data_IF_278750401854
#
_entry.id   IF_278750401854
#
_cell.length_a   1.000
_cell.length_b   1.000
_cell.length_c   1.000
_cell.angle_alpha   90.00
_cell.angle_beta   90.00
_cell.angle_gamma   90.00
#
_symmetry.space_group_name_H-M   'P 1'
#
loop_
_entity.id
_entity.type
_entity.pdbx_description
1 polymer ?
#
# COMPACT_ATOMS: atom_id res chain seq x y z
N UNK A 1 37.65 50.79 14.60
CA UNK A 1 38.66 50.34 15.37
C UNK A 1 39.00 49.20 15.43
N UNK A 2 40.17 48.50 15.07
CA UNK A 2 41.72 48.38 15.19
C UNK A 2 41.08 46.22 15.13
N UNK A 3 41.47 45.24 14.29
CA UNK A 3 42.45 45.48 13.43
C UNK A 3 43.60 44.22 14.17
N UNK A 4 43.85 43.18 13.34
CA UNK A 4 45.31 42.33 12.96
C UNK A 4 44.60 41.08 12.53
N UNK A 5 45.08 40.20 11.59
CA UNK A 5 46.02 39.82 11.21
C UNK A 5 46.51 38.70 11.54
N UNK A 6 46.38 37.36 10.77
CA UNK A 6 47.50 36.21 9.81
C UNK A 6 48.51 35.92 10.90
N UNK A 7 48.51 34.18 10.77
CA UNK A 7 49.76 33.82 9.81
C UNK A 7 49.55 32.34 9.34
N UNK A 8 49.87 32.24 8.43
CA UNK A 8 50.43 30.80 7.30
C UNK A 8 51.78 30.49 8.24
N UNK A 9 51.92 29.16 7.89
CA UNK A 9 53.23 28.48 7.68
C UNK A 9 52.86 27.62 7.48
N UNK A 10 53.47 26.96 6.22
CA UNK A 10 53.49 26.00 4.93
C UNK A 10 54.96 25.42 5.30
N UNK A 11 54.80 24.29 6.13
CA UNK A 11 56.52 23.48 5.34
C UNK A 11 56.02 22.29 4.02
N UNK A 12 56.71 21.95 3.46
CA UNK A 12 57.27 20.46 2.82
C UNK A 12 58.84 20.34 2.99
N UNK A 13 59.61 19.52 3.11
CA UNK A 13 60.54 18.92 2.19
C UNK A 13 60.56 17.24 2.10
N UNK A 14 60.42 17.01 1.02
CA UNK A 14 61.68 16.54 -0.30
C UNK A 14 61.95 15.08 0.43
N UNK A 15 62.17 13.97 -1.09
CA UNK A 15 62.89 13.36 -1.47
C UNK A 15 63.88 11.95 -0.44
N UNK A 16 63.93 10.97 -0.75
CA UNK A 16 64.66 10.17 -1.35
C UNK A 16 64.42 8.56 -1.36
N UNK A 17 64.73 8.33 -2.99
CA UNK A 17 64.91 6.69 -3.39
C UNK A 17 66.49 6.74 -3.10
N UNK A 18 66.69 5.65 -2.89
CA UNK A 18 67.71 5.44 -4.30
C UNK A 18 67.15 2.86 -4.60
N UNK A 19 66.88 2.76 -5.50
CA UNK A 19 67.89 1.85 -6.12
C UNK A 19 68.67 0.37 -5.92
N UNK A 20 68.06 -0.66 -6.68
CA UNK A 20 68.59 -1.83 -7.04
C UNK A 20 69.33 -2.88 -6.06
N UNK A 21 68.95 -3.83 -6.58
CA UNK A 21 69.23 -4.83 -6.85
C UNK A 21 69.05 -6.36 -7.75
N UNK A 22 68.82 -6.66 -9.02
CA UNK A 22 68.53 -8.33 -9.54
C UNK A 22 69.02 -9.10 -8.84
N UNK A 23 68.64 -10.64 -9.11
CA UNK A 23 69.52 -11.84 -9.16
C UNK A 23 68.56 -12.82 -9.63
N UNK A 24 68.78 -13.11 -10.93
CA UNK A 24 68.36 -14.83 -11.40
C UNK A 24 68.83 -15.90 -10.61
N UNK A 25 67.62 -16.63 -10.73
CA UNK A 25 67.95 -17.96 -11.30
C UNK A 25 66.63 -19.12 -10.55
N UNK A 26 66.85 -19.95 -11.71
CA UNK A 26 66.06 -20.56 -12.52
C UNK A 26 65.50 -21.91 -12.21
N UNK A 27 64.89 -22.51 -12.45
CA UNK A 27 63.90 -24.17 -12.59
C UNK A 27 63.75 -24.98 -11.68
N UNK A 28 62.44 -25.47 -11.48
CA UNK A 28 62.24 -26.59 -11.72
C UNK A 28 60.68 -27.12 -11.70
N UNK A 29 60.85 -27.74 -13.28
CA UNK A 29 59.46 -28.74 -13.32
C UNK A 29 58.93 -29.24 -12.35
N UNK A 30 57.40 -29.15 -12.14
CA UNK A 30 56.54 -29.86 -11.37
C UNK A 30 55.16 -29.71 -11.62
N UNK A 31 54.94 -30.65 -12.72
CA UNK A 31 53.36 -30.83 -13.03
C UNK A 31 52.29 -31.34 -11.75
N UNK A 32 51.04 -30.41 -11.05
CA UNK A 32 50.26 -31.20 -10.26
C UNK A 32 48.95 -29.98 -11.13
N UNK A 33 48.54 -31.20 -12.13
CA UNK A 33 47.07 -30.45 -12.38
C UNK A 33 46.14 -30.94 -11.63
N UNK A 34 45.77 -29.45 -10.77
CA UNK A 34 44.46 -29.01 -9.82
C UNK A 34 43.48 -28.24 -10.51
N UNK A 35 42.49 -29.48 -11.07
CA UNK A 35 41.13 -28.82 -11.57
C UNK A 35 40.68 -27.81 -10.04
N UNK A 36 41.03 -26.75 -10.73
CA UNK A 36 39.82 -25.34 -9.74
C UNK A 36 38.54 -25.47 -10.68
N UNK A 37 37.73 -26.08 -10.15
CA UNK A 37 36.28 -25.89 -10.81
C UNK A 37 35.68 -24.78 -10.29
N UNK A 38 36.12 -23.30 -10.51
CA UNK A 38 35.89 -21.85 -10.06
C UNK A 38 34.65 -21.80 -10.44
N UNK A 39 33.51 -22.20 -9.80
CA UNK A 39 32.47 -21.23 -10.25
C UNK A 39 32.08 -19.93 -9.69
N UNK A 40 32.08 -19.45 -10.94
CA UNK A 40 32.00 -18.11 -11.28
C UNK A 40 30.33 -17.91 -10.94
N UNK A 41 29.57 -17.51 -10.43
CA UNK A 41 28.51 -16.84 -9.67
C UNK A 41 28.37 -15.77 -10.51
N UNK A 42 27.89 -16.14 -12.17
CA UNK A 42 27.74 -15.03 -12.54
C UNK A 42 26.22 -14.97 -12.11
N UNK A 43 26.02 -13.35 -12.04
CA UNK A 43 24.85 -12.51 -11.55
C UNK A 43 23.67 -12.84 -12.75
N UNK A 44 22.87 -13.53 -12.39
CA UNK A 44 21.68 -13.97 -13.36
C UNK A 44 20.87 -15.19 -13.73
N UNK A 45 22.14 -16.24 -13.05
CA UNK A 45 21.32 -17.96 -13.56
C UNK A 45 20.34 -18.04 -12.47
N UNK A 46 19.12 -18.37 -12.88
CA UNK A 46 18.34 -19.15 -11.88
C UNK A 46 18.11 -19.64 -10.60
N UNK A 47 18.40 -19.15 -9.46
CA UNK A 47 17.88 -19.73 -8.08
C UNK A 47 16.53 -19.96 -8.14
N UNK A 48 16.21 -20.57 -8.32
CA UNK A 48 14.69 -21.71 -8.23
C UNK A 48 15.19 -22.07 -6.63
N UNK A 49 14.55 -22.06 -5.24
CA UNK A 49 14.66 -22.62 -4.47
C UNK A 49 14.81 -24.04 -3.89
N UNK A 50 16.08 -24.81 -3.47
CA UNK A 50 16.76 -26.05 -3.77
C UNK A 50 15.80 -27.26 -3.82
N UNK A 51 14.64 -26.82 -2.87
CA UNK A 51 13.40 -27.83 -2.65
C UNK A 51 12.60 -27.53 -3.38
N UNK A 52 12.26 -27.23 -4.59
CA UNK A 52 11.13 -26.71 -5.25
C UNK A 52 10.38 -25.28 -5.01
N UNK A 53 10.11 -24.98 -3.85
CA UNK A 53 9.39 -24.03 -3.02
C UNK A 53 9.59 -23.23 -3.85
N UNK A 54 8.26 -22.21 -3.96
CA UNK A 54 7.95 -20.69 -4.29
C UNK A 54 8.43 -19.69 -3.19
N UNK A 55 9.28 -19.04 -3.48
CA UNK A 55 9.47 -18.34 -2.01
C UNK A 55 9.13 -16.50 -2.42
N UNK A 56 8.15 -16.10 -1.87
CA UNK A 56 7.96 -14.84 -1.80
C UNK A 56 8.02 -14.14 -0.13
N UNK A 57 7.88 -12.78 -0.17
CA UNK A 57 8.16 -12.19 0.79
C UNK A 57 6.73 -11.27 1.19
N UNK A 58 6.44 -10.84 2.48
CA UNK A 58 5.24 -9.96 3.05
C UNK A 58 5.74 -9.13 4.23
N UNK A 59 5.76 -7.42 4.07
CA UNK A 59 6.54 -6.73 5.00
C UNK A 59 4.78 -5.72 5.34
N UNK A 60 4.91 -5.60 6.92
CA UNK A 60 4.13 -4.66 7.07
C UNK A 60 5.01 -4.08 8.51
N UNK A 61 4.45 -3.03 9.27
CA UNK A 61 4.40 -2.80 10.68
C UNK A 61 3.65 -3.39 11.61
N UNK A 62 4.38 -3.50 12.61
CA UNK A 62 3.67 -3.99 14.03
C UNK A 62 4.52 -3.66 15.37
N UNK A 63 4.10 -3.60 16.36
CA UNK A 63 4.83 -3.10 17.67
C UNK A 63 5.29 -1.82 17.69
N UNK A 64 4.23 -1.10 17.00
CA UNK A 64 4.89 0.16 17.05
C UNK A 64 3.97 1.66 17.49
N UNK A 65 4.47 2.49 17.39
CA UNK A 65 3.91 4.19 17.86
C UNK A 65 3.16 4.66 16.93
N UNK A 66 2.56 4.12 15.56
CA UNK A 66 2.19 4.61 14.50
C UNK A 66 1.10 3.41 14.29
N UNK A 67 0.62 3.44 12.73
CA UNK A 67 0.43 2.53 11.79
C UNK A 67 0.71 1.08 12.30
N UNK A 68 0.22 0.52 12.37
CA UNK A 68 0.51 -1.05 12.62
C UNK A 68 -0.18 -1.92 11.89
N UNK A 69 -0.19 -2.63 10.95
CA UNK A 69 -0.83 -3.82 10.28
C UNK A 69 0.18 -5.16 10.10
N UNK A 70 -0.21 -5.68 11.76
CA UNK A 70 -0.12 -7.32 12.00
C UNK A 70 -0.84 -8.15 10.93
N UNK A 71 -2.06 -7.72 10.67
CA UNK A 71 -2.60 -8.94 9.77
C UNK A 71 -1.96 -9.36 8.80
N UNK A 72 -1.56 -8.37 7.53
CA UNK A 72 -1.16 -8.34 6.25
C UNK A 72 -0.13 -9.84 6.40
N UNK A 73 0.48 -9.12 7.14
CA UNK A 73 2.15 -10.70 7.18
C UNK A 73 1.44 -12.16 7.63
N UNK A 74 0.69 -11.75 9.27
CA UNK A 74 -0.32 -13.01 9.82
C UNK A 74 -0.77 -13.27 8.01
N UNK A 75 -2.20 -12.76 7.47
CA UNK A 75 -2.89 -13.35 6.38
C UNK A 75 -2.02 -14.15 5.07
N UNK A 76 -0.86 -13.58 5.03
CA UNK A 76 0.07 -13.98 4.01
C UNK A 76 0.63 -15.79 4.59
N UNK A 77 1.21 -15.79 5.87
CA UNK A 77 1.23 -17.27 6.49
C UNK A 77 0.36 -17.94 6.00
N UNK A 78 -1.10 -17.57 6.48
CA UNK A 78 -2.15 -18.30 6.88
C UNK A 78 -2.79 -18.79 4.99
N UNK A 79 -2.56 -18.13 4.03
CA UNK A 79 -2.64 -18.04 2.80
C UNK A 79 -1.83 -19.34 2.58
N UNK A 80 -0.48 -18.95 2.21
CA UNK A 80 0.60 -20.21 2.32
C UNK A 80 0.23 -21.53 2.99
N UNK A 81 -0.03 -21.31 4.03
CA UNK A 81 -0.50 -22.78 4.67
C UNK A 81 -1.67 -23.41 4.12
N UNK A 82 -2.32 -22.88 3.96
CA UNK A 82 -4.03 -23.45 2.96
C UNK A 82 -3.64 -23.71 1.53
N UNK A 83 -2.83 -22.96 1.01
CA UNK A 83 -2.54 -23.23 -0.08
C UNK A 83 -1.93 -24.21 -0.53
N UNK A 84 -0.69 -24.69 0.66
CA UNK A 84 0.03 -25.87 0.41
C UNK A 84 -0.72 -27.00 1.04
N UNK A 85 -1.91 -26.90 1.94
CA UNK A 85 -2.64 -28.21 2.39
C UNK A 85 -3.57 -28.10 1.30
N UNK A 86 -3.75 -27.85 -0.04
CA UNK A 86 -4.22 -28.03 -1.22
C UNK A 86 -3.76 -28.07 -2.19
N UNK A 87 -2.25 -28.58 -2.24
CA UNK A 87 -1.18 -29.08 -3.10
C UNK A 87 -0.41 -28.06 -3.44
N UNK A 88 -0.52 -26.65 -3.07
CA UNK A 88 0.30 -25.62 -3.73
C UNK A 88 0.11 -25.02 -4.62
N UNK A 89 1.09 -24.30 -5.65
CA UNK A 89 0.62 -23.60 -6.61
C UNK A 89 1.62 -24.24 -7.92
N UNK A 90 1.27 -24.94 -8.93
CA UNK A 90 1.40 -25.52 -9.48
C UNK A 90 2.62 -27.08 -9.14
N UNK A 91 1.88 -27.64 -7.97
CA UNK A 91 2.77 -28.38 -7.44
C UNK A 91 3.73 -28.20 -7.05
N UNK A 92 3.70 -26.92 -6.78
CA UNK A 92 4.60 -26.32 -5.51
C UNK A 92 4.48 -26.19 -4.02
N UNK A 93 4.98 -26.42 -3.25
CA UNK A 93 4.50 -25.32 -1.95
C UNK A 93 5.33 -23.95 -2.17
N UNK A 94 4.47 -23.23 -1.89
CA UNK A 94 4.37 -21.58 -1.34
C UNK A 94 5.22 -21.19 -0.20
N UNK A 95 6.36 -21.09 0.29
CA UNK A 95 6.97 -20.40 1.19
C UNK A 95 7.23 -18.64 1.52
N UNK A 96 6.47 -18.20 2.73
CA UNK A 96 6.41 -17.12 2.95
C UNK A 96 6.98 -16.47 3.79
N UNK A 97 7.95 -15.46 3.45
CA UNK A 97 8.93 -14.81 4.66
C UNK A 97 8.43 -13.38 5.38
N UNK A 98 8.00 -13.26 5.90
CA UNK A 98 7.87 -12.17 7.11
C UNK A 98 8.87 -11.21 7.12
N UNK A 99 8.85 -9.92 7.07
CA UNK A 99 9.44 -8.41 7.79
C UNK A 99 8.75 -7.52 8.15
N UNK A 100 9.23 -7.05 9.20
CA UNK A 100 8.72 -6.08 10.03
C UNK A 100 9.17 -4.78 9.37
N UNK A 101 8.69 -3.54 8.85
CA UNK A 101 9.64 -2.35 8.86
C UNK A 101 9.40 -1.24 10.00
N UNK A 102 8.87 -1.42 10.74
CA UNK A 102 9.19 -0.47 11.84
C UNK A 102 8.47 0.57 11.73
N UNK A 103 7.73 1.34 10.54
CA UNK A 103 7.78 2.32 10.28
C UNK A 103 8.51 2.82 9.97
N UNK A 104 9.52 2.87 9.40
CA UNK A 104 11.09 3.38 9.43
C UNK A 104 11.75 3.08 8.17
N UNK A 105 12.13 4.29 7.36
CA UNK A 105 12.98 3.97 5.88
C UNK A 105 14.19 2.99 6.03
N UNK A 106 14.99 3.44 7.27
CA UNK A 106 16.07 1.92 7.20
C UNK A 106 15.80 0.46 7.13
N UNK A 107 14.47 0.25 8.05
CA UNK A 107 13.80 -0.82 8.28
C UNK A 107 12.87 -1.47 6.70
N UNK A 108 12.26 -0.68 6.33
CA UNK A 108 11.66 -0.85 4.80
C UNK A 108 12.72 -0.85 3.59
N UNK A 109 13.90 -0.55 3.96
CA UNK A 109 14.71 -1.20 2.81
C UNK A 109 15.92 -2.14 3.59
N UNK A 110 15.67 -1.99 4.48
CA UNK A 110 16.43 -3.90 4.90
C UNK A 110 15.54 -5.14 4.74
N UNK A 111 14.01 -5.04 4.53
CA UNK A 111 12.81 -5.90 4.35
C UNK A 111 13.00 -5.92 2.86
N UNK A 112 13.41 -5.14 1.70
CA UNK A 112 13.69 -4.94 0.54
C UNK A 112 15.06 -5.85 0.17
N UNK A 113 16.11 -4.93 1.00
CA UNK A 113 17.59 -6.33 0.70
C UNK A 113 17.77 -7.77 1.28
N UNK A 114 16.60 -8.08 2.32
CA UNK A 114 16.40 -9.63 2.48
C UNK A 114 15.62 -10.17 1.61
N UNK A 115 14.58 -9.38 1.01
CA UNK A 115 13.71 -9.97 -0.09
C UNK A 115 14.59 -10.29 -0.78
N UNK A 116 15.93 -9.56 -1.72
CA UNK A 116 16.51 -9.69 -2.95
C UNK A 116 17.95 -10.79 -2.21
N UNK A 117 18.41 -10.70 -0.99
CA UNK A 117 19.20 -11.88 -0.82
C UNK A 117 18.60 -13.17 -0.53
N UNK A 118 17.50 -13.24 -0.09
CA UNK A 118 16.16 -14.76 -0.28
C UNK A 118 15.78 -14.94 -1.50
N UNK A 119 16.27 -14.35 -2.51
CA UNK A 119 16.17 -14.56 -3.74
C UNK A 119 14.49 -14.50 -4.00
N UNK A 120 14.03 -14.04 -3.33
CA UNK A 120 11.89 -14.37 -3.79
C UNK A 120 12.01 -13.89 -5.09
N UNK A 121 10.81 -14.49 -5.23
CA UNK A 121 10.24 -14.13 -6.80
C UNK A 121 9.15 -13.44 -7.11
N UNK A 122 8.66 -12.68 -5.80
CA UNK A 122 7.63 -11.51 -5.45
C UNK A 122 8.21 -10.70 -4.13
N UNK A 123 7.36 -9.94 -4.17
CA UNK A 123 7.16 -9.08 -2.94
C UNK A 123 5.69 -9.04 -2.74
N UNK A 124 4.91 -9.54 -1.84
CA UNK A 124 3.18 -9.85 -2.43
C UNK A 124 1.96 -9.26 -0.93
N UNK A 125 1.15 -8.37 -0.91
CA UNK A 125 0.46 -8.29 -0.25
C UNK A 125 1.33 -7.60 1.04
N UNK A 126 2.09 -5.87 1.10
CA UNK A 126 2.65 -5.82 1.26
C UNK A 126 2.12 -4.21 2.37
N UNK A 127 2.30 -3.72 3.05
CA UNK A 127 2.17 -2.54 3.47
C UNK A 127 3.69 -1.47 4.11
N UNK A 128 4.20 -0.44 3.88
CA UNK A 128 4.94 0.63 3.87
C UNK A 128 4.74 1.90 3.19
N UNK A 129 4.83 3.24 4.08
CA UNK A 129 4.56 4.30 3.80
C UNK A 129 6.41 4.74 3.15
N UNK A 130 7.72 4.20 3.34
CA UNK A 130 8.69 4.54 2.77
C UNK A 130 8.75 3.37 1.28
N UNK A 131 7.79 4.18 0.14
CA UNK A 131 8.33 3.50 -1.01
C UNK A 131 9.45 3.32 -1.65
N UNK A 132 10.29 4.62 -1.68
CA UNK A 132 11.34 5.27 -2.35
C UNK A 132 12.53 4.18 -1.57
N UNK A 133 12.56 3.89 -0.31
CA UNK A 133 13.38 2.96 0.50
C UNK A 133 13.32 1.54 -0.03
N UNK A 134 11.95 1.14 -0.10
CA UNK A 134 12.27 -0.51 -0.60
C UNK A 134 12.60 -0.52 -2.58
N UNK A 135 11.69 0.55 -3.00
CA UNK A 135 11.74 0.12 -4.32
C UNK A 135 12.85 0.39 -4.87
N UNK A 136 13.57 0.88 -4.78
CA UNK A 136 14.71 1.09 -5.18
C UNK A 136 16.20 -0.36 -5.03
N UNK A 137 15.89 -1.45 -3.87
CA UNK A 137 16.68 -2.63 -3.44
C UNK A 137 15.82 -3.40 -5.20
N UNK A 138 14.51 -3.56 -5.05
CA UNK A 138 13.65 -4.19 -5.54
C UNK A 138 14.03 -4.41 -7.09
N UNK A 139 13.96 -2.92 -7.51
CA UNK A 139 13.89 -2.38 -8.91
C UNK A 139 15.59 -2.84 -9.10
N UNK A 140 16.71 -2.79 -8.41
CA UNK A 140 17.57 -3.38 -9.18
C UNK A 140 18.14 -4.53 -9.03
N UNK A 141 17.14 -5.48 -8.23
CA UNK A 141 16.71 -7.15 -8.54
C UNK A 141 16.12 -7.39 -9.07
N UNK A 142 15.11 -6.68 -9.74
CA UNK A 142 14.12 -7.09 -10.85
C UNK A 142 12.70 -7.83 -10.10
N UNK A 143 12.79 -7.36 -8.74
CA UNK A 143 11.52 -8.31 -8.36
C UNK A 143 10.16 -7.84 -8.31
N UNK A 144 9.15 -8.16 -8.45
CA UNK A 144 8.18 -7.19 -8.65
C UNK A 144 7.53 -7.67 -7.38
N UNK A 145 7.04 -5.85 -7.40
CA UNK A 145 5.85 -5.58 -5.73
C UNK A 145 4.11 -5.72 -6.18
N UNK A 146 3.31 -6.90 -5.69
CA UNK A 146 2.14 -7.28 -6.10
C UNK A 146 1.21 -6.95 -5.06
N UNK A 147 0.33 -6.26 -5.07
CA UNK A 147 -0.71 -5.85 -4.41
C UNK A 147 -0.60 -5.09 -3.17
N UNK A 148 0.35 -4.33 -3.08
CA UNK A 148 0.51 -2.98 -1.99
C UNK A 148 -0.71 -2.46 -1.60
N UNK A 149 -0.30 -2.47 -0.39
CA UNK A 149 -1.85 -1.43 0.30
C UNK A 149 -2.36 -0.11 -0.64
N UNK A 150 -1.44 0.44 -1.51
CA UNK A 150 -2.08 1.76 -2.05
C UNK A 150 -1.92 3.16 -1.07
N UNK A 151 -0.95 3.25 -0.23
CA UNK A 151 -0.63 4.48 0.33
C UNK A 151 0.60 5.27 0.01
N UNK A 152 0.98 4.85 -1.05
CA UNK A 152 2.03 5.66 -1.64
C UNK A 152 2.09 6.04 -2.98
N UNK A 153 2.05 7.35 -4.09
CA UNK A 153 2.15 7.26 -5.08
C UNK A 153 3.04 6.21 -6.23
N UNK A 154 4.25 6.14 -5.36
CA UNK A 154 4.62 4.94 -6.11
C UNK A 154 4.47 3.77 -6.50
N UNK A 155 3.80 3.28 -5.80
CA UNK A 155 3.02 2.00 -5.42
C UNK A 155 1.76 2.11 -7.17
N UNK A 156 2.02 3.49 -7.45
CA UNK A 156 0.96 3.76 -9.01
C UNK A 156 1.94 4.24 -9.81
N UNK A 157 3.29 4.47 -9.46
CA UNK A 157 4.04 5.01 -10.50
C UNK A 157 5.08 4.21 -11.00
N UNK A 158 5.74 3.60 -10.25
CA UNK A 158 7.11 2.26 -10.40
C UNK A 158 6.64 1.63 -10.99
N UNK A 159 7.85 1.00 -12.07
CA UNK A 159 7.89 -0.39 -13.02
C UNK A 159 6.96 -1.29 -12.57
N UNK A 160 8.20 -1.60 -11.48
CA UNK A 160 7.83 -2.60 -11.20
C UNK A 160 6.67 -3.23 -10.12
N UNK A 161 5.75 -2.19 -9.65
CA UNK A 161 4.36 -2.24 -9.05
C UNK A 161 3.39 -2.59 -9.81
N UNK A 162 2.34 -3.44 -9.37
CA UNK A 162 1.47 -4.37 -9.94
C UNK A 162 -0.14 -4.08 -8.70
N UNK A 163 -0.44 -3.15 -8.50
CA UNK A 163 -1.03 -2.70 -7.67
C UNK A 163 -2.46 -3.35 -7.78
N UNK A 164 -3.07 -4.01 -6.92
CA UNK A 164 -4.38 -4.58 -7.10
C UNK A 164 -6.45 -3.71 -7.23
N UNK A 165 -6.03 -2.59 -6.21
CA UNK A 165 -6.69 -1.34 -5.85
C UNK A 165 -6.20 -0.45 -6.44
N UNK A 166 -6.82 0.72 -6.19
CA UNK A 166 -6.94 2.53 -6.92
C UNK A 166 -6.37 3.13 -5.74
N UNK A 167 -5.89 2.36 -4.30
CA UNK A 167 -4.95 3.39 -3.55
C UNK A 167 -6.11 4.47 -2.87
N UNK A 168 -5.66 5.71 -2.06
CA UNK A 168 -5.86 6.66 -1.25
C UNK A 168 -6.44 7.41 -2.74
N UNK A 169 -6.18 7.54 -4.16
CA UNK A 169 -6.73 8.35 -5.54
C UNK A 169 -8.07 8.13 -5.91
N UNK A 170 -7.90 6.99 -5.74
CA UNK A 170 -9.18 5.88 -6.30
C UNK A 170 -10.73 5.99 -5.27
N UNK A 171 -9.83 5.90 -4.03
CA UNK A 171 -11.10 6.25 -2.49
C UNK A 171 -11.40 7.76 -2.10
N UNK A 172 -10.51 8.74 -2.39
CA UNK A 172 -10.60 9.96 -2.24
C UNK A 172 -12.10 10.25 -3.39
N UNK A 173 -11.28 9.96 -4.60
CA UNK A 173 -12.06 10.71 -5.97
C UNK A 173 -13.80 9.99 -6.01
N UNK A 174 -13.87 8.74 -5.47
CA UNK A 174 -14.94 8.09 -5.36
C UNK A 174 -16.16 8.73 -4.51
N UNK A 175 -15.47 8.87 -3.05
CA UNK A 175 -15.76 10.04 -1.85
C UNK A 175 -16.53 11.33 -2.54
N UNK A 176 -15.51 12.06 -3.35
CA UNK A 176 -16.07 13.38 -3.48
C UNK A 176 -16.94 12.95 -4.11
N UNK A 177 -17.47 12.30 -5.35
CA UNK A 177 -18.33 12.02 -6.40
C UNK A 177 -19.54 11.70 -5.45
N UNK A 178 -19.66 11.11 -4.50
CA UNK A 178 -20.84 10.09 -3.74
C UNK A 178 -21.37 11.32 -3.12
N UNK A 179 -20.18 11.90 -2.46
CA UNK A 179 -20.88 13.43 -1.61
C UNK A 179 -21.55 14.14 -2.43
N UNK A 180 -20.96 14.77 -3.80
CA UNK A 180 -21.91 15.43 -4.60
C UNK A 180 -23.11 15.58 -4.53
N UNK A 181 -23.95 14.07 -4.64
CA UNK A 181 -25.03 14.02 -4.79
C UNK A 181 -25.67 13.54 -3.27
N UNK A 182 -24.78 13.84 -2.29
CA UNK A 182 -25.78 13.67 -1.10
C UNK A 182 -25.76 14.41 -0.36
N UNK A 183 -24.21 15.05 -0.42
CA UNK A 183 -24.44 16.63 0.52
C UNK A 183 -24.24 18.05 0.21
N UNK A 184 -24.46 18.57 0.92
CA UNK A 184 -24.58 20.08 0.68
C UNK A 184 -22.90 20.64 0.71
N UNK A 185 -22.42 21.65 1.48
CA UNK A 185 -21.25 22.00 1.74
C UNK A 185 -20.45 20.57 2.46
N UNK A 186 -19.42 20.73 1.71
CA UNK A 186 -18.59 19.51 2.40
C UNK A 186 -16.78 20.07 2.88
N UNK A 187 -16.44 19.56 4.00
CA UNK A 187 -15.47 20.26 4.45
C UNK A 187 -14.33 19.11 5.15
N UNK A 188 -13.49 19.27 4.51
CA UNK A 188 -12.17 18.25 4.35
C UNK A 188 -11.37 18.67 5.94
N UNK A 189 -10.92 17.97 6.32
CA UNK A 189 -10.52 18.04 7.51
C UNK A 189 -9.09 17.40 7.65
N UNK A 190 -7.81 17.42 6.98
CA UNK A 190 -6.62 17.32 7.16
C UNK A 190 -5.44 17.35 7.71
N UNK A 191 -4.47 16.31 7.73
CA UNK A 191 -2.86 16.95 8.28
C UNK A 191 -2.18 17.99 7.61
N UNK A 192 -1.55 18.82 8.40
CA UNK A 192 -1.21 20.22 7.92
C UNK A 192 0.34 19.04 7.59
N UNK A 193 0.99 18.79 6.23
CA UNK A 193 1.93 18.00 5.92
C UNK A 193 1.70 18.08 4.38
N UNK A 194 3.28 17.57 3.68
CA UNK A 194 3.00 17.37 2.20
C UNK A 194 2.11 16.19 1.67
N UNK A 195 1.80 15.50 2.67
CA UNK A 195 1.38 14.15 2.10
C UNK A 195 -0.28 14.79 2.36
N UNK A 196 -0.28 15.70 3.09
CA UNK A 196 -1.70 16.11 3.68
C UNK A 196 -2.32 16.91 2.24
N UNK A 197 -1.25 17.40 1.53
CA UNK A 197 -1.68 18.73 0.38
C UNK A 197 -2.16 18.12 -0.94
N UNK A 198 -1.83 16.94 -0.93
CA UNK A 198 -2.58 16.20 -2.15
C UNK A 198 -3.83 15.70 -2.03
N UNK A 199 -4.61 15.59 -0.54
CA UNK A 199 -5.79 14.71 -0.21
C UNK A 199 -6.97 16.13 -1.42
N UNK A 200 -7.19 17.15 -1.01
CA UNK A 200 -7.88 18.35 -1.45
C UNK A 200 -7.96 18.10 -3.51
N UNK A 201 -7.37 18.22 -3.97
CA UNK A 201 -7.11 18.00 -5.52
C UNK A 201 -8.03 16.20 -5.88
N UNK A 202 -7.64 15.51 -4.86
CA UNK A 202 -8.13 13.98 -5.06
C UNK A 202 -10.53 13.89 -5.06
N UNK A 203 -10.08 14.69 -4.07
CA UNK A 203 -11.46 15.03 -3.28
C UNK A 203 -12.70 15.80 -4.13
N UNK A 204 -11.74 16.81 -4.35
CA UNK A 204 -12.63 17.79 -5.69
C UNK A 204 -12.40 17.24 -6.86
N UNK A 205 -11.36 16.16 -7.43
CA UNK A 205 -11.69 15.88 -8.60
C UNK A 205 -13.09 14.96 -8.41
N UNK A 206 -13.64 14.44 -7.54
CA UNK A 206 -14.93 13.42 -7.30
C UNK A 206 -16.30 14.94 -7.11
N UNK A 207 -15.75 15.97 -6.48
CA UNK A 207 -17.25 16.54 -6.24
C UNK A 207 -16.80 16.87 -7.87
N UNK A 208 -16.03 17.74 -8.16
CA UNK A 208 -16.26 18.70 -9.57
C UNK A 208 -16.56 17.64 -10.61
N UNK A 209 -16.95 16.09 -10.53
CA UNK A 209 -17.39 15.40 -11.56
C UNK A 209 -18.55 14.82 -11.74
N UNK A 210 -19.54 15.44 -9.88
CA UNK A 210 -20.76 15.80 -9.47
C UNK A 210 -21.07 16.76 -9.68
N UNK A 211 -20.85 17.62 -10.29
CA UNK A 211 -21.09 19.14 -10.43
C UNK A 211 -20.94 19.89 -9.01
N UNK A 212 -20.47 19.69 -8.01
CA UNK A 212 -20.21 20.46 -6.75
C UNK A 212 -19.56 21.01 -6.34
N UNK A 213 -19.58 22.09 -6.02
CA UNK A 213 -18.19 22.85 -5.61
C UNK A 213 -17.32 22.65 -4.58
N UNK A 214 -15.77 22.98 -4.64
CA UNK A 214 -15.06 22.15 -4.07
C UNK A 214 -14.97 21.98 -2.61
N UNK A 215 -14.44 21.18 -1.99
CA UNK A 215 -14.81 21.60 -0.27
C UNK A 215 -13.47 22.23 0.14
N UNK A 216 -14.35 22.84 1.78
CA UNK A 216 -13.36 23.63 2.60
C UNK A 216 -12.52 23.22 3.12
N UNK A 217 -11.44 23.53 3.00
CA UNK A 217 -9.96 22.57 3.59
C UNK A 217 -9.92 23.50 4.58
N UNK A 218 -9.29 22.28 6.07
CA UNK A 218 -8.89 22.66 6.89
C UNK A 218 -8.19 22.02 7.52
N UNK A 219 -6.86 22.48 7.98
CA UNK A 219 -5.65 22.06 8.11
C UNK A 219 -5.83 21.45 9.82
N UNK A 220 -4.96 20.38 10.37
CA UNK A 220 -5.15 20.15 11.40
C UNK A 220 -3.92 19.33 11.86
N UNK A 221 -3.38 19.22 13.03
CA UNK A 221 -2.19 18.97 13.53
C UNK A 221 -2.06 17.22 13.24
N UNK A 222 -1.02 16.57 12.73
CA UNK A 222 -1.24 15.24 12.61
C UNK A 222 -0.22 14.36 13.72
N UNK A 223 -0.09 15.44 14.98
CA UNK A 223 0.20 14.69 16.22
C UNK A 223 -1.09 15.23 17.18
N UNK A 224 -2.07 15.98 17.22
CA UNK A 224 -2.72 16.50 18.88
C UNK A 224 -3.38 15.26 18.98
N UNK A 225 -3.63 15.33 20.88
CA UNK A 225 -4.67 14.84 20.94
C UNK A 225 -5.70 14.40 21.22
N UNK A 226 -6.19 15.57 20.58
CA UNK A 226 -7.78 16.24 20.34
C UNK A 226 -7.93 17.20 19.50
N UNK A 227 -9.05 17.33 18.60
CA UNK A 227 -9.64 18.03 17.62
C UNK A 227 -10.91 18.76 17.85
N UNK A 228 -11.28 19.45 19.08
CA UNK A 228 -12.01 19.81 19.70
C UNK A 228 -12.60 21.15 18.80
N UNK A 229 -11.59 22.16 18.41
CA UNK A 229 -11.48 23.00 17.77
C UNK A 229 -11.54 22.99 16.08
N UNK A 230 -11.09 22.19 16.00
CA UNK A 230 -11.05 21.91 14.31
C UNK A 230 -12.58 21.48 14.39
N UNK A 231 -13.10 20.24 14.80
CA UNK A 231 -14.63 19.57 14.80
C UNK A 231 -15.16 20.58 14.87
N UNK A 232 -14.97 21.79 15.81
CA UNK A 232 -16.32 23.06 15.94
C UNK A 232 -16.73 23.24 14.69
N UNK A 233 -15.01 24.22 14.23
CA UNK A 233 -15.31 24.58 12.81
C UNK A 233 -15.22 23.60 11.61
N UNK A 234 -15.83 22.71 11.37
CA UNK A 234 -15.48 21.61 10.42
C UNK A 234 -17.59 21.28 10.50
N UNK A 235 -17.98 21.37 11.42
CA UNK A 235 -19.48 21.18 11.32
C UNK A 235 -19.73 22.43 11.29
N UNK A 236 -19.87 23.70 11.95
CA UNK A 236 -20.30 25.31 11.23
C UNK A 236 -19.99 25.47 10.15
N UNK A 237 -18.52 24.94 9.61
CA UNK A 237 -18.88 25.23 8.05
C UNK A 237 -19.49 24.10 7.22
N UNK A 238 -19.45 22.93 7.74
CA UNK A 238 -20.52 22.12 6.71
C UNK A 238 -22.16 22.12 6.83
N UNK A 239 -22.60 22.30 7.84
CA UNK A 239 -23.94 23.00 8.07
C UNK A 239 -24.41 24.86 7.51
N UNK A 240 -23.57 25.36 6.89
CA UNK A 240 -23.97 26.30 6.10
C UNK A 240 -24.31 26.25 4.88
N UNK A 241 -24.90 25.49 4.51
CA UNK A 241 -25.43 25.32 3.09
C UNK A 241 -27.25 25.19 2.85
N UNK A 242 -27.50 25.22 1.45
CA UNK A 242 -29.05 25.34 0.86
C UNK A 242 -29.83 24.14 1.21
N UNK A 243 -30.20 24.08 2.03
CA UNK A 243 -31.20 22.77 2.67
C UNK A 243 -30.67 21.56 2.16
N UNK A 244 -29.71 20.76 1.83
CA UNK A 244 -29.06 19.51 1.78
C UNK A 244 -28.17 19.53 3.48
N UNK A 245 -27.88 18.12 3.58
CA UNK A 245 -27.30 17.89 4.58
C UNK A 245 -25.59 17.99 4.55
N UNK A 246 -25.16 18.48 5.60
CA UNK A 246 -23.60 19.10 5.36
C UNK A 246 -22.60 17.53 5.66
N UNK A 247 -21.22 17.54 5.10
CA UNK A 247 -20.57 16.35 5.42
C UNK A 247 -19.43 17.17 5.52
N UNK A 248 -18.77 16.28 6.42
CA UNK A 248 -16.96 16.70 7.49
C UNK A 248 -16.43 15.34 6.85
N UNK A 249 -15.37 15.49 6.14
CA UNK A 249 -14.51 14.17 5.99
C UNK A 249 -12.71 14.50 6.50
N UNK A 250 -13.30 13.61 7.81
CA UNK A 250 -11.64 13.83 8.29
C UNK A 250 -10.57 12.63 7.82
N UNK A 251 -9.79 13.02 7.27
CA UNK A 251 -8.40 12.18 6.56
C UNK A 251 -7.37 12.58 7.28
N UNK A 252 -7.20 12.20 8.64
CA UNK A 252 -6.42 12.26 9.49
C UNK A 252 -5.24 11.25 10.00
N UNK A 253 -5.25 9.94 8.94
CA UNK A 253 -4.58 8.88 9.14
C UNK A 253 -4.85 8.07 10.65
N UNK A 254 -4.30 7.73 11.19
CA UNK A 254 -4.35 6.96 12.38
C UNK A 254 -5.22 8.20 13.37
N UNK A 255 -4.93 8.97 13.62
CA UNK A 255 -5.81 10.17 14.04
C UNK A 255 -7.32 10.41 13.82
N UNK A 256 -7.56 9.78 12.65
CA UNK A 256 -9.25 10.16 12.43
C UNK A 256 -9.83 9.79 13.77
N UNK A 257 -9.77 8.70 14.42
CA UNK A 257 -10.60 8.68 15.62
C UNK A 257 -10.47 9.48 16.39
N UNK A 258 -9.42 10.13 16.88
CA UNK A 258 -9.32 11.32 17.70
C UNK A 258 -10.16 12.17 17.62
N UNK A 259 -10.05 12.08 16.40
CA UNK A 259 -10.89 13.54 15.46
C UNK A 259 -12.55 13.48 15.56
N UNK A 260 -12.80 11.99 15.31
CA UNK A 260 -13.96 11.23 15.37
C UNK A 260 -14.60 11.49 16.55
N UNK A 261 -13.93 11.29 18.03
CA UNK A 261 -14.40 11.50 19.28
C UNK A 261 -14.83 12.88 19.57
N UNK A 262 -14.26 13.77 19.24
CA UNK A 262 -14.42 15.61 18.84
C UNK A 262 -15.59 15.47 18.23
N UNK A 263 -15.84 14.85 17.73
CA UNK A 263 -16.88 15.42 16.39
C UNK A 263 -18.64 15.18 16.80
N UNK A 264 -18.13 14.06 17.68
CA UNK A 264 -18.97 13.58 18.60
C UNK A 264 -20.31 13.70 19.38
N UNK A 265 -18.99 14.40 20.03
CA UNK A 265 -19.82 15.49 21.52
C UNK A 265 -19.70 16.46 20.35
N UNK A 266 -19.47 17.56 19.24
CA UNK A 266 -20.03 18.46 19.11
C UNK A 266 -21.12 18.48 17.68
N UNK A 267 -21.08 17.46 17.05
CA UNK A 267 -22.25 17.35 16.45
C UNK A 267 -23.47 17.13 16.94
N UNK A 268 -24.07 17.02 18.05
CA UNK A 268 -25.34 16.66 18.59
C UNK A 268 -26.20 18.35 18.48
N UNK A 269 -25.57 19.49 18.27
CA UNK A 269 -25.82 20.96 17.86
C UNK A 269 -25.67 21.16 16.55
N UNK A 270 -25.58 20.03 15.42
CA UNK A 270 -25.65 19.89 14.02
C UNK A 270 -26.00 18.47 13.59
N UNK A 271 -26.80 18.11 13.93
CA UNK A 271 -27.69 16.84 13.79
C UNK A 271 -27.66 16.46 12.35
N UNK A 272 -27.80 17.21 11.43
CA UNK A 272 -27.93 17.06 9.86
C UNK A 272 -26.57 17.27 9.06
N UNK A 273 -25.54 17.31 10.09
CA UNK A 273 -23.95 17.14 9.38
C UNK A 273 -23.86 15.94 9.36
N UNK A 274 -22.74 15.23 8.66
CA UNK A 274 -22.37 13.65 8.44
C UNK A 274 -21.22 13.17 8.43
N UNK A 275 -20.97 12.26 8.93
CA UNK A 275 -19.36 12.90 8.52
C UNK A 275 -18.80 11.25 7.08
N UNK A 276 -17.87 11.81 6.94
CA UNK A 276 -17.65 10.95 5.38
C UNK A 276 -16.38 10.52 5.38
N UNK A 277 -15.38 9.16 4.81
CA UNK A 277 -14.30 8.95 5.16
C UNK A 277 -14.15 7.45 3.89
N UNK A 278 -12.80 6.87 4.15
CA UNK A 278 -12.43 6.46 3.25
C UNK A 278 -12.15 4.86 4.11
N UNK A 279 -12.12 3.93 3.23
CA UNK A 279 -11.57 2.05 3.74
C UNK A 279 -10.04 2.57 4.00
N UNK A 280 -10.36 1.99 5.26
CA UNK A 280 -8.63 1.88 5.71
C UNK A 280 -8.08 3.16 6.95
N UNK A 281 -9.31 3.79 6.78
CA UNK A 281 -9.37 4.88 8.17
C UNK A 281 -10.58 4.32 9.01
N UNK A 282 -11.25 3.57 8.40
CA UNK A 282 -12.74 2.96 9.11
C UNK A 282 -12.60 1.70 8.42
N UNK A 283 -13.55 0.53 9.45
CA UNK A 283 -13.30 -0.73 8.92
C UNK A 283 -14.96 -1.36 9.95
N UNK A 284 -15.18 -2.32 9.61
CA UNK A 284 -16.52 -2.89 10.75
C UNK A 284 -15.55 -3.08 12.01
N UNK A 285 -14.67 -3.63 12.28
CA UNK A 285 -14.22 -3.40 13.65
C UNK A 285 -14.22 -2.31 13.80
N UNK A 286 -13.25 -0.87 13.81
CA UNK A 286 -13.46 0.12 14.51
C UNK A 286 -14.87 0.71 14.43
N UNK A 287 -15.85 0.33 13.80
CA UNK A 287 -17.37 1.18 13.74
C UNK A 287 -17.72 0.35 15.04
N UNK A 288 -17.53 -1.31 15.63
CA UNK A 288 -17.82 -1.48 16.41
C UNK A 288 -16.83 -1.23 17.84
N UNK A 289 -15.87 -0.74 17.66
CA UNK A 289 -15.18 -0.31 18.66
C UNK A 289 -15.05 0.98 19.18
N UNK A 290 -15.95 1.74 18.97
CA UNK A 290 -16.50 3.39 18.93
C UNK A 290 -17.78 3.55 19.26
N UNK A 291 -18.83 2.13 19.66
CA UNK A 291 -19.86 2.16 19.55
C UNK A 291 -20.96 1.65 18.98
N UNK A 292 -20.75 1.02 17.92
CA UNK A 292 -21.76 0.81 16.29
C UNK A 292 -22.83 1.44 16.43
N UNK A 293 -24.09 1.78 16.84
CA UNK A 293 -25.39 2.16 16.42
C UNK A 293 -25.21 3.51 17.18
N UNK A 294 -24.46 3.43 18.31
CA UNK A 294 -24.51 4.62 18.90
C UNK A 294 -23.41 5.55 19.21
N UNK A 295 -22.14 4.82 17.83
CA UNK A 295 -20.82 5.51 17.86
C UNK A 295 -21.21 6.86 16.54
N UNK A 296 -19.87 7.35 16.58
CA UNK A 296 -19.71 8.60 15.76
C UNK A 296 -19.90 8.51 14.13
N UNK A 297 -19.80 7.29 13.91
CA UNK A 297 -19.64 6.96 12.37
C UNK A 297 -21.37 6.33 11.92
N UNK A 298 -22.29 6.38 12.60
CA UNK A 298 -23.51 5.94 12.34
C UNK A 298 -24.18 6.79 11.18
N UNK A 299 -24.52 7.02 10.03
CA UNK A 299 -24.86 7.53 8.97
C UNK A 299 -23.90 8.11 8.25
N UNK A 300 -22.45 7.67 8.41
CA UNK A 300 -21.27 8.38 7.70
C UNK A 300 -21.26 7.75 6.58
N UNK A 301 -20.79 8.16 5.41
CA UNK A 301 -20.73 7.86 3.84
C UNK A 301 -18.94 6.91 3.96
N UNK A 302 -18.92 5.82 3.06
CA UNK A 302 -17.62 5.62 3.64
C UNK A 302 -17.45 4.63 2.24
N UNK A 303 -16.27 5.19 1.34
CA UNK A 303 -15.83 4.55 0.11
C UNK A 303 -14.61 3.11 0.40
N UNK A 304 -15.01 2.13 -0.35
CA UNK A 304 -13.94 1.16 0.06
C UNK A 304 -13.35 0.95 -1.06
N UNK A 305 -12.54 0.17 -1.21
CA UNK A 305 -12.09 -0.67 -2.53
C UNK A 305 -12.80 -2.21 -2.89
N UNK A 306 -13.14 -2.42 -2.05
CA UNK A 306 -13.50 -4.00 -1.93
C UNK A 306 -15.29 -4.15 -1.42
N UNK A 307 -15.95 -4.82 -1.85
CA UNK A 307 -17.06 -5.58 -1.33
C UNK A 307 -17.15 -5.09 0.52
N UNK A 308 -17.98 -5.26 0.80
CA UNK A 308 -18.16 -5.36 2.46
C UNK A 308 -17.88 -6.00 2.95
N UNK A 309 -17.11 -6.09 4.53
CA UNK A 309 -17.01 -7.58 5.14
C UNK A 309 -17.50 -8.56 5.39
N UNK A 310 -19.38 -8.36 4.95
CA UNK A 310 -20.46 -9.03 5.30
C UNK A 310 -20.70 -9.98 3.81
N UNK A 311 -19.61 -9.54 2.96
CA UNK A 311 -20.42 -10.21 1.43
C UNK A 311 -19.78 -11.35 1.52
N UNK A 312 -20.61 -12.57 0.77
CA UNK A 312 -19.91 -13.24 0.15
C UNK A 312 -19.37 -14.14 -0.29
N UNK A 313 -18.63 -13.15 -1.12
CA UNK A 313 -17.67 -13.05 -2.16
C UNK A 313 -16.17 -13.24 -1.02
N UNK A 314 -16.28 -12.93 -0.05
CA UNK A 314 -15.34 -13.21 1.40
C UNK A 314 -15.20 -14.47 1.31
N UNK A 315 -16.06 -15.47 1.49
CA UNK A 315 -16.10 -16.81 2.04
C UNK A 315 -15.10 -17.72 1.85
N UNK A 316 -14.22 -17.87 0.89
CA UNK A 316 -12.82 -17.92 0.41
C UNK A 316 -11.89 -18.15 1.50
N UNK A 317 -11.76 -16.61 1.64
CA UNK A 317 -11.27 -16.06 2.28
C UNK A 317 -11.16 -16.67 3.87
N UNK A 318 -12.36 -16.46 4.96
CA UNK A 318 -12.81 -16.80 5.95
C UNK A 318 -12.92 -18.09 5.78
N UNK A 319 -13.14 -19.20 4.78
CA UNK A 319 -13.03 -20.35 5.17
C UNK A 319 -11.21 -21.00 5.52
N UNK A 320 -10.53 -20.04 4.66
CA UNK A 320 -9.01 -20.54 4.19
C UNK A 320 -8.83 -20.10 6.26
N UNK A 321 -9.55 -19.18 6.51
CA UNK A 321 -8.83 -18.30 7.82
C UNK A 321 -9.01 -19.24 8.87
N UNK A 322 -10.38 -19.97 9.01
CA UNK A 322 -11.05 -20.85 9.91
C UNK A 322 -10.45 -22.39 9.46
N UNK A 323 -9.89 -22.51 8.73
CA UNK A 323 -9.06 -24.22 8.45
C UNK A 323 -7.50 -23.76 9.00
N UNK A 324 -7.20 -22.74 8.99
CA UNK A 324 -5.09 -23.06 9.11
C UNK A 324 -4.97 -21.92 10.16
N UNK A 325 -5.61 -20.98 10.76
CA UNK A 325 -5.25 -19.61 11.43
C UNK A 325 -6.32 -19.22 12.24
N UNK A 326 -7.67 -20.15 12.61
CA UNK A 326 -8.57 -20.54 13.65
C UNK A 326 -7.56 -19.99 15.00
N UNK A 327 -8.04 -18.48 15.44
CA UNK A 327 -7.86 -18.03 16.71
C UNK A 327 -6.59 -17.05 16.75
N UNK A 328 -5.95 -16.64 15.65
CA UNK A 328 -5.29 -15.77 15.02
C UNK A 328 -5.66 -14.22 15.21
N UNK A 329 -5.51 -13.36 16.41
CA UNK A 329 -6.12 -12.84 16.80
C UNK A 329 -5.50 -11.22 15.62
N UNK A 330 -4.35 -11.80 15.22
CA UNK A 330 -4.29 -10.40 14.40
C UNK A 330 -4.70 -10.33 12.77
N UNK A 331 -5.57 -11.47 12.41
CA UNK A 331 -6.20 -11.71 11.03
C UNK A 331 -8.11 -11.11 11.40
N UNK A 332 -7.85 -10.24 11.40
CA UNK A 332 -9.44 -9.95 10.91
C UNK A 332 -9.30 -10.25 9.76
N UNK A 333 -10.44 -10.35 9.52
CA UNK A 333 -11.55 -10.23 7.89
C UNK A 333 -11.77 -9.40 7.38
N UNK A 334 -12.00 -8.54 8.40
CA UNK A 334 -12.76 -7.13 8.05
C UNK A 334 -11.58 -5.96 7.91
N UNK A 335 -10.45 -6.18 8.04
CA UNK A 335 -9.36 -5.51 7.86
C UNK A 335 -8.87 -5.51 6.37
N UNK A 336 -8.82 -4.21 5.78
CA UNK A 336 -8.78 -3.69 4.45
C UNK A 336 -7.26 -3.80 3.95
N UNK A 337 -6.59 -4.27 5.03
CA UNK A 337 -4.98 -4.69 5.02
C UNK A 337 -4.60 -6.47 4.47
N UNK A 338 -5.80 -7.19 5.22
CA UNK A 338 -6.27 -8.76 5.36
C UNK A 338 -6.88 -8.66 3.87
N UNK A 339 -8.19 -7.91 3.64
CA UNK A 339 -8.37 -8.23 2.73
C UNK A 339 -7.48 -8.06 1.34
N UNK A 340 -6.69 -6.91 1.07
CA UNK A 340 -5.82 -6.44 0.27
C UNK A 340 -4.58 -7.93 -0.05
N UNK A 341 -4.49 -8.12 1.55
CA UNK A 341 -3.34 -9.28 1.21
C UNK A 341 -3.61 -10.69 0.19
N UNK A 342 -5.38 -11.06 0.55
CA UNK A 342 -5.69 -11.95 0.21
C UNK A 342 -5.75 -12.46 -1.46
N UNK A 343 -6.37 -10.74 -1.70
CA UNK A 343 -6.88 -10.60 -3.13
C UNK A 343 -5.06 -10.64 -4.03
N UNK A 344 -4.19 -10.03 -3.18
CA UNK A 344 -2.62 -10.38 -3.87
C UNK A 344 -2.14 -11.23 -4.03
N UNK A 345 -2.28 -12.10 -2.74
CA UNK A 345 -2.24 -13.27 -3.42
C UNK A 345 -2.72 -13.98 -4.17
N UNK A 346 -4.27 -13.86 -4.41
CA UNK A 346 -5.20 -14.72 -5.43
C UNK A 346 -5.00 -14.41 -6.94
N UNK A 347 -4.16 -12.89 -6.82
CA UNK A 347 -3.40 -12.46 -8.12
C UNK A 347 -2.63 -13.28 -8.45
N UNK A 348 -1.58 -13.35 -7.28
CA UNK A 348 0.10 -14.07 -7.44
C UNK A 348 -0.25 -15.46 -7.74
N UNK A 349 -0.93 -15.99 -7.37
CA UNK A 349 -1.65 -17.49 -7.70
C UNK A 349 -1.63 -17.80 -8.59
N UNK A 350 -2.81 -16.44 -9.32
CA UNK A 350 -3.08 -16.97 -10.88
C UNK A 350 -1.87 -16.48 -11.97
N UNK A 351 -1.17 -15.64 -11.86
CA UNK A 351 0.23 -15.51 -12.67
C UNK A 351 0.80 -16.64 -12.78
N UNK A 352 1.60 -17.46 -11.19
CA UNK A 352 2.04 -18.41 -11.35
C UNK A 352 1.14 -19.64 -11.84
N UNK A 353 0.35 -19.53 -11.78
CA UNK A 353 -0.63 -20.80 -12.98
C UNK A 353 -0.59 -20.74 -14.54
N UNK A 354 -0.38 -19.35 -14.69
CA UNK A 354 -0.16 -19.13 -16.59
C UNK A 354 0.92 -19.47 -16.57
N UNK A 355 2.15 -19.49 -15.99
CA UNK A 355 3.56 -19.78 -16.38
C UNK A 355 3.36 -21.32 -16.51
N UNK A 356 2.42 -22.30 -15.91
CA UNK A 356 2.49 -23.60 -16.19
C UNK A 356 3.36 -24.58 -15.49
N UNK A 357 4.30 -25.60 -16.35
CA UNK A 357 5.55 -26.15 -15.72
C UNK A 357 7.07 -25.15 -15.84
N UNK A 358 6.81 -24.07 -16.48
CA UNK A 358 7.91 -23.52 -16.47
C UNK A 358 8.42 -22.75 -15.22
N UNK A 359 9.42 -22.47 -15.82
CA UNK A 359 10.58 -22.00 -14.66
C UNK A 359 9.59 -20.33 -14.11
N UNK A 360 9.92 -20.48 -12.71
CA UNK A 360 9.17 -19.75 -11.89
C UNK A 360 10.42 -19.11 -11.00
N UNK A 361 10.75 -17.19 -11.61
CA UNK A 361 11.45 -16.65 -10.88
C UNK A 361 10.84 -15.17 -11.02
N UNK A 362 11.39 -14.24 -10.34
CA UNK A 362 11.22 -12.76 -10.55
C UNK A 362 10.72 -12.25 -11.70
N UNK A 363 11.39 -12.65 -12.76
CA UNK A 363 11.83 -12.89 -14.42
C UNK A 363 10.72 -12.67 -14.59
N UNK A 364 9.88 -14.32 -14.89
CA UNK A 364 9.26 -14.93 -15.09
C UNK A 364 7.57 -14.32 -14.85
N UNK A 365 7.51 -14.03 -13.20
CA UNK A 365 6.49 -13.19 -12.98
C UNK A 365 6.68 -12.06 -13.12
N UNK A 366 7.22 -11.78 -13.54
CA UNK A 366 7.22 -9.81 -13.72
C UNK A 366 6.85 -10.18 -15.55
N UNK A 367 7.41 -10.77 -16.15
CA UNK A 367 7.13 -11.00 -17.44
C UNK A 367 5.40 -11.05 -17.54
N UNK A 368 5.25 -12.27 -17.37
CA UNK A 368 3.37 -12.75 -17.35
C UNK A 368 2.85 -11.17 -16.57
N UNK A 369 3.37 -10.92 -15.78
CA UNK A 369 2.30 -9.41 -15.34
C UNK A 369 2.30 -9.20 -16.95
N UNK A 370 3.69 -8.32 -17.12
CA UNK A 370 3.74 -7.00 -18.12
C UNK A 370 2.79 -7.48 -19.62
N UNK A 371 2.62 -8.76 -19.80
CA UNK A 371 2.37 -9.55 -20.75
C UNK A 371 0.48 -9.49 -20.43
N UNK A 372 0.20 -8.93 -19.54
CA UNK A 372 -1.01 -8.55 -19.63
C UNK A 372 -1.62 -9.87 -18.77
N UNK A 373 -1.65 -10.62 -18.04
CA UNK A 373 -1.93 -11.75 -17.49
C UNK A 373 -3.81 -11.09 -16.86
N UNK A 374 -4.60 -11.96 -17.57
CA UNK A 374 -6.23 -11.82 -16.51
C UNK A 374 -6.52 -12.30 -15.33
N UNK A 375 -6.44 -11.61 -14.50
CA UNK A 375 -6.85 -12.00 -12.88
C UNK A 375 -8.15 -11.83 -12.31
N UNK A 376 -8.95 -12.66 -12.14
CA UNK A 376 -10.11 -12.60 -11.57
C UNK A 376 -10.10 -12.63 -9.74
N UNK A 377 -10.44 -12.25 -9.41
CA UNK A 377 -10.86 -12.12 -7.56
C UNK A 377 -12.10 -12.70 -7.03
N UNK A 378 -12.71 -13.57 -8.09
CA UNK A 378 -13.46 -14.30 -7.54
C UNK A 378 -14.60 -12.75 -7.41
N UNK A 379 -14.74 -11.59 -8.11
CA UNK A 379 -15.56 -10.43 -7.84
C UNK A 379 -15.66 -9.60 -7.11
N UNK A 380 -14.07 -10.27 -6.17
CA UNK A 380 -13.58 -9.06 -4.78
C UNK A 380 -13.09 -7.24 -5.96
N UNK A 381 -12.69 -7.84 -6.82
CA UNK A 381 -12.18 -6.31 -7.58
C UNK A 381 -12.86 -7.15 -9.06
N UNK A 382 -12.47 -5.78 -9.74
CA UNK A 382 -12.97 -5.78 -11.74
C UNK A 382 -11.65 -6.87 -11.77
N UNK A 383 -11.81 -7.28 -13.09
CA UNK A 383 -10.46 -8.06 -13.44
C UNK A 383 -9.60 -7.39 -13.51
N UNK A 384 -8.26 -7.34 -12.97
CA UNK A 384 -7.21 -7.19 -13.22
C UNK A 384 -6.29 -7.53 -14.20
N UNK A 385 -5.54 -6.63 -14.97
CA UNK A 385 -4.66 -6.99 -16.07
C UNK A 385 -3.24 -5.59 -16.15
N UNK A 386 -2.27 -5.79 -16.05
CA UNK A 386 -1.25 -5.25 -16.46
C UNK A 386 -0.49 -4.78 -17.48
N UNK A 387 -0.55 -4.20 -18.23
CA UNK A 387 0.15 -3.65 -19.51
C UNK A 387 0.56 -2.62 -19.87
N UNK A 388 2.01 -2.57 -20.02
CA UNK A 388 2.79 -1.47 -20.44
C UNK A 388 1.76 -0.37 -21.72
N UNK A 389 0.50 -1.01 -22.09
CA UNK A 389 0.04 -0.49 -23.46
C UNK A 389 -1.19 -0.01 -22.46
N UNK A 390 -1.44 0.02 -21.53
CA UNK A 390 -2.70 0.25 -21.09
C UNK A 390 -2.45 1.53 -20.41
N UNK A 391 -1.65 2.58 -20.27
CA UNK A 391 -1.25 3.72 -19.48
C UNK A 391 -2.54 4.39 -19.30
N UNK A 392 -4.11 4.40 -18.91
CA UNK A 392 -4.90 4.87 -18.92
C UNK A 392 -5.39 6.10 -17.73
N UNK A 393 -3.86 5.99 -16.88
CA UNK A 393 -3.89 7.30 -16.25
C UNK A 393 -2.30 8.00 -16.22
N UNK A 394 -1.55 7.55 -17.43
CA UNK A 394 -0.01 8.60 -17.28
C UNK A 394 -0.19 9.84 -17.30
N UNK A 395 -1.20 10.40 -18.04
CA UNK A 395 -1.53 12.08 -17.51
C UNK A 395 -1.51 12.95 -16.30
N UNK A 396 -1.88 11.89 -15.64
CA UNK A 396 -1.64 12.92 -14.12
C UNK A 396 -1.05 11.72 -13.45
N UNK A 397 -0.16 11.31 -13.38
CA UNK A 397 0.99 10.48 -13.42
C UNK A 397 0.92 9.01 -12.27
N UNK A 398 -0.14 8.70 -13.09
CA UNK A 398 -0.93 7.15 -12.27
C UNK A 398 -0.67 5.86 -13.41
N UNK A 399 0.31 6.13 -13.74
CA UNK A 399 1.35 5.22 -15.07
C UNK A 399 0.49 3.96 -14.62
N UNK A 400 0.43 3.26 -13.24
CA UNK A 400 0.53 1.75 -13.04
C UNK A 400 -1.03 1.11 -12.61
N UNK A 401 -1.79 2.86 -12.04
CA UNK A 401 -3.10 2.66 -11.30
C UNK A 401 -3.96 1.99 -13.18
N UNK A 402 -4.28 0.56 -12.71
CA UNK A 402 -5.19 -0.38 -13.46
C UNK A 402 -6.87 -0.76 -12.74
N UNK A 403 -6.75 -0.58 -12.09
CA UNK A 403 -8.11 -0.56 -10.93
C UNK A 403 -8.53 0.71 -10.52
N UNK A 404 -9.16 1.78 -11.00
CA UNK A 404 -9.67 3.01 -10.08
C UNK A 404 -10.73 2.56 -9.58
N UNK A 405 -11.12 1.52 -9.83
CA UNK A 405 -12.64 1.09 -9.22
C UNK A 405 -12.95 1.28 -7.67
N UNK A 406 -14.04 1.97 -7.24
CA UNK A 406 -14.22 1.40 -5.93
C UNK A 406 -15.99 0.99 -5.56
N UNK A 407 -16.04 0.84 -4.30
CA UNK A 407 -17.45 0.34 -3.46
C UNK A 407 -18.07 1.68 -2.69
N UNK A 408 -19.06 2.18 -2.72
CA UNK A 408 -19.93 2.82 -2.05
C UNK A 408 -20.77 2.35 -0.97
N UNK A 409 -20.45 2.60 0.07
CA UNK A 409 -21.11 2.12 1.62
C UNK A 409 -21.24 3.08 2.88
N UNK A 410 -21.94 2.58 3.01
CA UNK A 410 -22.60 3.47 4.80
C UNK A 410 -22.90 2.74 5.58
N UNK A 411 -22.81 3.49 7.19
CA UNK A 411 -22.92 2.69 7.92
C UNK A 411 -24.31 3.03 8.71
N UNK A 412 -25.13 1.83 8.95
CA UNK A 412 -26.13 1.68 9.45
C UNK A 412 -26.45 0.79 10.25
N UNK A 413 -27.08 1.12 11.20
CA UNK A 413 -27.36 0.47 12.81
C UNK A 413 -25.94 -0.14 13.26
N UNK A 414 -24.77 0.83 12.93
CA UNK A 414 -23.52 0.07 13.65
C UNK A 414 -23.29 -0.78 12.52
N UNK A 415 -23.52 -1.00 11.25
CA UNK A 415 -22.53 -2.31 10.39
C UNK A 415 -22.57 -1.32 9.00
N UNK A 416 -21.53 -1.56 8.51
CA UNK A 416 -20.89 -0.99 7.33
C UNK A 416 -21.69 -2.03 6.10
N UNK A 417 -22.48 -1.48 5.39
CA UNK A 417 -23.53 -1.96 4.36
C UNK A 417 -22.79 -0.92 3.11
N UNK A 418 -23.23 -2.03 1.77
CA UNK A 418 -23.50 -1.82 0.55
C UNK A 418 -24.67 -0.30 0.34
N UNK A 419 -24.29 0.83 0.73
CA UNK A 419 -25.28 2.07 0.02
C UNK A 419 -25.26 1.84 -1.68
N UNK A 420 -24.99 1.25 -2.24
CA UNK A 420 -25.38 0.85 -3.82
C UNK A 420 -24.19 -0.29 -4.20
N UNK A 421 -24.87 -1.31 -4.83
CA UNK A 421 -24.25 -2.30 -5.78
C UNK A 421 -23.26 -1.95 -7.15
N UNK A 422 -22.38 -2.85 -6.72
CA UNK A 422 -21.11 -2.80 -7.66
C UNK A 422 -19.94 -1.84 -7.51
N UNK A 423 -19.19 -1.94 -8.50
CA UNK A 423 -18.00 -1.18 -8.33
C UNK A 423 -18.49 0.04 -9.22
N UNK A 424 -17.75 1.39 -8.91
CA UNK A 424 -17.70 2.80 -9.68
C UNK A 424 -16.37 2.65 -9.96
N UNK A 425 -16.46 2.68 -11.29
CA UNK A 425 -14.41 3.24 -11.78
C UNK A 425 -14.28 5.19 -12.21
N UNK A 426 -13.21 5.13 -11.25
CA UNK A 426 -12.99 6.52 -10.98
C UNK A 426 -11.81 7.07 -12.38
N UNK A 427 -11.67 6.36 -13.12
CA UNK A 427 -10.75 6.42 -14.09
C UNK A 427 -11.08 7.90 -15.10
N UNK A 428 -12.16 8.13 -15.38
CA UNK A 428 -12.17 9.34 -15.83
C UNK A 428 -12.53 10.29 -15.02
N UNK A 429 -12.89 10.45 -13.67
CA UNK A 429 -12.58 11.70 -12.44
C UNK A 429 -11.54 11.82 -12.20
N UNK A 430 -10.42 10.92 -12.27
CA UNK A 430 -8.82 10.89 -11.92
C UNK A 430 -7.88 11.57 -13.48
N UNK A 431 -8.54 11.44 -14.56
CA UNK A 431 -7.97 11.56 -15.31
C UNK A 431 -8.20 13.28 -15.96
N UNK A 432 -8.99 13.45 -15.40
CA UNK A 432 -9.81 14.89 -15.13
C UNK A 432 -8.99 15.88 -14.02
N UNK A 433 -8.50 15.07 -13.66
CA UNK A 433 -8.06 15.84 -12.34
C UNK A 433 -6.71 16.70 -12.21
N UNK A 434 -6.75 18.15 -12.02
CA UNK A 434 -5.46 18.09 -11.54
C UNK A 434 -4.71 18.32 -10.44
N UNK A 435 -3.89 17.28 -10.47
CA UNK A 435 -2.83 16.51 -9.36
C UNK A 435 -1.21 17.34 -9.85
N UNK A 436 -1.34 18.53 -9.70
CA UNK A 436 0.09 18.99 -10.07
C UNK A 436 -0.17 20.14 -9.14
#
# INVERSE_FOLDING_TARGET
MTGRRRNRSTFLPTFTRPVRATVMSAAALGACASLLAGCGVIPGTTAGSGDGSITVMTWAPWDTNATNKPGMPAMATAYAKWINKHGGINGRKLKVLTCNDHNTSVSAAKCAREAVQENVVAVVGSYSEFSDSYFAPLEGAGIPYIGGYGVTTDEFTRALSYPVNGGQPALLAGLGKELASTCGPVTLVRPDSIAGDDLPPLLNAGLSAGGHAAATDQLAADDATEYAAQSARALKSASGGSGKEGCVVPSLGDRTDTFMDSFRRDRQDYPAVHAATVLGSVDQTEINSTGGQSGPYEGSYITGWYPVAGDARWDPMKKAINEVAFGDNRIDPADAGVETTWIAYTAFKTVVNSLGSGDISADTVRRALDDGVKVTTGGLTPTLQWSPRDDNLASVGLARLVNAAVTLQIVRKGVLVSARKGFFDMTKTLDGANLD
#
